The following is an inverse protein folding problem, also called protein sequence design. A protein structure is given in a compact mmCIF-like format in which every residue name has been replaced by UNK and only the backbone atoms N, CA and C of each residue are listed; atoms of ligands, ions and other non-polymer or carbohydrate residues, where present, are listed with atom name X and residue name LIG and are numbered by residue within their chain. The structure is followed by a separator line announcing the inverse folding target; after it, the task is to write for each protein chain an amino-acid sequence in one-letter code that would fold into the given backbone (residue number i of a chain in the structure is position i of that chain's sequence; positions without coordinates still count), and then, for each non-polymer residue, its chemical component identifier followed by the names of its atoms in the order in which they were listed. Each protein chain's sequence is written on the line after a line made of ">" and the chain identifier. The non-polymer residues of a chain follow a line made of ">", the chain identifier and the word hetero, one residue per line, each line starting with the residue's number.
data_IF_927461126800
#
_entry.id   IF_927461126800
#
_cell.length_a   1.000
_cell.length_b   1.000
_cell.length_c   1.000
_cell.angle_alpha   90.00
_cell.angle_beta   90.00
_cell.angle_gamma   90.00
#
_symmetry.space_group_name_H-M   'P 1'
#
loop_
_entity.id
_entity.type
_entity.pdbx_description
1 polymer ?
#
# COMPACT_ATOMS: atom_id res chain seq x y z
N UNK A 1 10.44 -10.56 12.79
CA UNK A 1 8.69 -10.49 12.67
C UNK A 1 8.43 -9.72 12.00
N UNK A 2 7.50 -10.06 11.37
CA UNK A 2 6.94 -8.97 9.95
C UNK A 2 5.18 -8.99 10.21
N UNK A 3 4.88 -8.04 9.89
CA UNK A 3 3.41 -7.68 9.77
C UNK A 3 3.03 -7.03 8.43
N UNK A 4 1.77 -7.76 7.58
CA UNK A 4 1.63 -7.27 6.12
C UNK A 4 0.67 -6.29 6.65
N UNK A 5 0.87 -5.17 5.34
CA UNK A 5 -0.03 -4.00 5.68
C UNK A 5 -0.53 -3.61 4.30
N UNK A 6 -1.93 -3.66 4.10
CA UNK A 6 -2.25 -3.00 2.68
C UNK A 6 -2.58 -1.47 3.16
N UNK A 7 -2.32 -1.22 1.85
CA UNK A 7 -2.48 0.50 1.50
C UNK A 7 -3.85 0.52 0.82
N UNK A 8 -4.83 0.75 0.77
CA UNK A 8 -6.05 0.23 0.03
C UNK A 8 -7.23 2.15 0.07
N UNK A 9 -8.13 1.37 -1.11
CA UNK A 9 -9.09 2.89 -1.24
C UNK A 9 -10.16 2.40 -1.97
N UNK A 10 -11.15 3.13 -1.92
CA UNK A 10 -12.23 2.60 -2.59
C UNK A 10 -12.57 3.62 -4.26
N UNK A 11 -11.25 4.27 -4.32
CA UNK A 11 -11.56 5.04 -5.59
C UNK A 11 -9.76 5.09 -6.07
N UNK A 12 -9.75 5.63 -7.42
CA UNK A 12 -8.40 6.03 -7.81
C UNK A 12 -8.04 7.46 -7.84
N UNK A 13 -6.42 7.65 -7.43
CA UNK A 13 -6.47 9.27 -7.70
C UNK A 13 -6.07 9.51 -6.11
N UNK A 14 -6.57 9.07 -4.64
CA UNK A 14 -6.68 9.36 -3.70
C UNK A 14 -4.87 9.59 -3.18
N UNK A 15 -4.14 9.16 -3.78
CA UNK A 15 -2.58 8.95 -3.46
C UNK A 15 -2.47 7.88 -2.98
N UNK A 16 -2.91 6.74 -3.16
CA UNK A 16 -1.99 5.21 -2.69
C UNK A 16 -0.79 5.11 -2.45
N UNK A 17 -0.49 5.38 -3.64
CA UNK A 17 1.12 5.21 -3.89
C UNK A 17 2.05 6.02 -3.50
N UNK A 18 1.51 7.07 -3.45
CA UNK A 18 2.68 8.26 -2.27
C UNK A 18 2.68 7.79 -0.99
N UNK A 19 1.15 7.32 -0.25
CA UNK A 19 1.03 6.71 1.04
C UNK A 19 2.01 5.78 1.02
N UNK A 20 1.90 4.76 0.09
CA UNK A 20 2.43 3.51 0.47
C UNK A 20 4.24 3.99 0.58
N UNK A 21 4.90 4.66 0.05
CA UNK A 21 6.20 5.36 -0.21
C UNK A 21 6.58 6.10 0.91
N UNK A 22 5.60 6.80 1.36
CA UNK A 22 6.16 7.82 2.22
C UNK A 22 5.93 7.27 3.75
N UNK A 23 4.64 6.36 3.89
CA UNK A 23 4.85 5.72 4.82
C UNK A 23 5.96 4.63 5.45
N UNK A 24 6.52 3.72 3.46
CA UNK A 24 7.60 2.66 4.29
C UNK A 24 8.65 3.47 4.30
N UNK A 25 8.94 4.51 4.14
CA UNK A 25 10.27 5.44 4.01
C UNK A 25 10.36 5.92 5.65
N UNK A 26 8.91 6.75 5.73
CA UNK A 26 8.72 6.88 7.60
C UNK A 26 9.12 5.76 8.55
N UNK A 27 8.76 4.58 8.17
CA UNK A 27 8.54 3.42 9.08
C UNK A 27 10.45 2.85 9.40
N UNK A 28 11.20 2.99 7.72
CA UNK A 28 12.35 2.94 6.99
C UNK A 28 13.24 3.08 8.49
N UNK A 29 12.82 3.94 8.69
CA UNK A 29 13.83 4.97 9.88
C UNK A 29 13.82 3.97 11.20
N UNK A 30 13.13 2.87 11.49
CA UNK A 30 13.15 2.12 12.63
C UNK A 30 13.06 0.87 12.75
N UNK A 31 13.13 0.23 10.94
CA UNK A 31 12.25 -0.95 11.04
C UNK A 31 13.01 -1.71 9.64
N UNK A 32 13.41 -2.96 9.02
CA UNK A 32 13.03 -3.19 7.50
C UNK A 32 11.80 -3.49 6.86
N UNK A 33 11.62 -2.68 6.10
CA UNK A 33 10.50 -2.02 4.81
C UNK A 33 10.19 -2.64 3.97
N UNK A 34 9.70 -3.62 3.60
CA UNK A 34 9.62 -3.73 2.17
C UNK A 34 8.37 -3.46 1.72
N UNK A 35 8.71 -2.79 0.37
CA UNK A 35 6.94 -2.06 -0.34
C UNK A 35 6.88 -3.20 -2.01
N UNK A 36 5.74 -3.45 -2.06
CA UNK A 36 5.12 -4.87 -3.27
C UNK A 36 4.38 -3.51 -3.65
N UNK A 37 4.40 -3.02 -5.10
CA UNK A 37 3.25 -2.84 -5.98
C UNK A 37 2.42 -3.97 -6.11
N UNK A 38 1.36 -4.33 -6.02
CA UNK A 38 0.15 -4.96 -6.02
C UNK A 38 -0.76 -4.46 -6.78
N UNK A 39 -0.75 -3.05 -7.31
CA UNK A 39 -1.41 -2.69 -8.39
C UNK A 39 -1.11 -3.41 -9.50
N UNK A 40 -0.85 -4.75 -10.20
CA UNK A 40 -0.76 -5.25 -11.27
C UNK A 40 -1.25 -5.17 -12.39
N UNK A 41 -2.48 -4.46 -12.25
CA UNK A 41 -3.02 -4.08 -13.46
C UNK A 41 -2.77 -2.65 -13.98
N UNK A 42 -2.57 -1.76 -13.04
CA UNK A 42 -2.67 -0.29 -13.32
C UNK A 42 -1.10 0.43 -12.71
N UNK A 43 -0.04 -0.60 -12.56
CA UNK A 43 1.29 -0.05 -11.85
C UNK A 43 1.78 1.15 -12.30
N UNK A 44 2.24 1.84 -10.67
CA UNK A 44 2.46 3.22 -11.10
C UNK A 44 3.61 3.46 -9.95
N UNK A 45 4.13 2.44 -9.38
CA UNK A 45 4.90 2.57 -8.06
C UNK A 45 6.32 2.91 -8.53
N UNK A 46 6.88 2.29 -9.74
CA UNK A 46 8.09 2.31 -10.23
C UNK A 46 8.47 3.49 -10.71
N UNK A 47 7.52 4.42 -11.48
CA UNK A 47 7.56 5.88 -11.56
C UNK A 47 7.74 6.73 -10.53
N UNK A 48 7.25 6.22 -9.48
CA UNK A 48 7.44 7.27 -7.94
C UNK A 48 8.43 7.11 -7.20
N UNK A 49 9.27 5.63 -7.41
CA UNK A 49 10.52 5.13 -6.44
C UNK A 49 11.45 5.39 -7.59
N UNK A 50 11.58 6.10 -8.54
CA UNK A 50 12.76 6.59 -10.11
C UNK A 50 13.10 4.94 -10.23
N UNK A 51 12.60 4.19 -10.41
CA UNK A 51 12.77 2.68 -10.99
C UNK A 51 12.01 2.29 -12.45
N UNK A 52 12.12 3.71 -13.19
CA UNK A 52 11.44 3.38 -14.43
C UNK A 52 11.90 2.56 -15.57
N UNK A 53 12.99 1.94 -14.82
CA UNK A 53 14.70 1.31 -15.60
C UNK A 53 14.50 0.27 -15.43
N UNK A 54 13.78 -0.47 -13.97
CA UNK A 54 13.56 -1.53 -13.58
C UNK A 54 13.74 -2.53 -14.89
N UNK A 55 14.80 -3.78 -14.68
CA UNK A 55 15.07 -4.93 -15.58
C UNK A 55 14.03 -5.81 -15.31
N UNK A 56 13.87 -6.04 -14.08
CA UNK A 56 13.11 -7.13 -13.67
C UNK A 56 11.71 -6.25 -12.53
N UNK A 57 10.59 -7.33 -12.86
CA UNK A 57 9.84 -6.60 -12.11
C UNK A 57 8.81 -7.76 -11.67
N UNK A 58 7.99 -7.47 -10.51
CA UNK A 58 6.77 -8.57 -10.00
C UNK A 58 6.18 -8.91 -11.34
N UNK A 59 5.88 -8.52 -12.13
CA UNK A 59 5.25 -9.27 -13.15
C UNK A 59 6.16 -10.12 -14.09
N UNK A 60 7.72 -10.62 -13.79
CA UNK A 60 8.67 -11.54 -14.24
C UNK A 60 7.97 -12.39 -13.16
N UNK A 61 8.54 -12.04 -11.74
CA UNK A 61 8.16 -13.07 -10.88
C UNK A 61 7.09 -14.04 -10.99
N UNK A 62 5.57 -12.94 -11.12
CA UNK A 62 4.71 -13.66 -11.37
C UNK A 62 4.20 -14.76 -12.39
N UNK A 63 5.36 -14.64 -13.33
CA UNK A 63 5.47 -15.18 -14.90
C UNK A 63 6.35 -16.31 -14.41
N UNK A 64 6.94 -16.26 -13.32
CA UNK A 64 7.69 -17.55 -13.25
C UNK A 64 9.35 -17.13 -13.87
N UNK A 65 9.47 -16.06 -14.42
CA UNK A 65 10.52 -16.00 -15.49
C UNK A 65 11.62 -15.65 -14.42
N UNK A 66 11.69 -15.18 -12.84
CA UNK A 66 12.43 -14.63 -12.30
C UNK A 66 12.38 -14.88 -10.37
N UNK A 67 13.33 -14.84 -10.00
CA UNK A 67 12.81 -15.05 -8.48
C UNK A 67 12.80 -13.64 -7.73
N UNK A 68 12.13 -13.69 -6.65
CA UNK A 68 11.40 -11.99 -6.12
C UNK A 68 13.06 -11.24 -5.77
N UNK A 69 13.57 -11.43 -5.41
CA UNK A 69 15.30 -11.42 -5.01
C UNK A 69 15.71 -10.27 -6.65
N UNK A 70 15.52 -10.60 -7.42
CA UNK A 70 15.59 -9.95 -8.72
C UNK A 70 14.90 -8.96 -9.10
N UNK A 71 13.86 -8.77 -8.70
CA UNK A 71 12.54 -8.05 -9.09
C UNK A 71 12.47 -6.91 -7.34
N UNK A 72 13.95 -7.48 -6.15
CA UNK A 72 13.56 -6.50 -5.82
C UNK A 72 14.59 -5.31 -5.17
N UNK A 73 14.75 -3.70 -5.45
CA UNK A 73 15.45 -2.85 -5.32
C UNK A 73 15.44 -2.46 -3.78
N UNK A 74 16.92 -1.48 -3.53
CA UNK A 74 17.23 -0.86 -2.52
C UNK A 74 16.92 0.38 -2.74
N UNK A 75 15.64 1.16 -2.50
CA UNK A 75 15.93 2.49 -2.01
C UNK A 75 15.27 3.38 -1.20
N UNK A 76 15.82 4.15 -1.17
CA UNK A 76 15.21 5.18 0.14
C UNK A 76 14.95 4.68 1.54
N UNK A 77 16.22 4.33 1.58
CA UNK A 77 16.34 3.17 3.21
C UNK A 77 15.34 2.24 2.88
N UNK A 78 14.11 1.46 2.03
CA UNK A 78 13.60 0.50 2.25
C UNK A 78 13.86 -0.59 1.05
N UNK A 79 13.28 -1.96 0.74
CA UNK A 79 13.29 -2.29 -0.55
C UNK A 79 12.26 -2.16 -1.40
N UNK A 80 12.19 -2.02 -2.18
CA UNK A 80 10.54 -1.85 -3.37
C UNK A 80 10.63 -3.21 -4.46
N UNK A 81 9.84 -3.51 -4.38
CA UNK A 81 9.32 -4.69 -5.38
C UNK A 81 8.12 -3.65 -6.81
N UNK A 82 8.79 -3.28 -7.54
CA UNK A 82 7.79 -2.62 -8.78
C UNK A 82 7.06 -3.32 -9.69
N UNK A 83 6.05 -3.27 -9.92
CA UNK A 83 5.12 -4.05 -10.94
C UNK A 83 5.36 -3.12 -12.56
N UNK A 84 5.77 -4.39 -13.17
CA UNK A 84 5.99 -3.53 -14.74
C UNK A 84 4.45 -3.10 -15.21
N UNK A 85 4.62 -2.15 -16.40
CA UNK A 85 3.71 -1.96 -16.94
C UNK A 85 2.86 -2.59 -18.77
N UNK A 86 3.56 -3.70 -18.50
CA UNK A 86 2.94 -4.52 -19.68
C UNK A 86 1.84 -5.38 -19.40
N UNK A 87 0.57 -5.01 -19.90
CA UNK A 87 -0.31 -5.11 -20.88
C UNK A 87 -0.14 -6.83 -20.91
N UNK A 88 0.44 -7.48 -21.47
CA UNK A 88 0.81 -8.66 -21.94
C UNK A 88 1.33 -9.23 -20.88
N UNK A 89 2.03 -8.83 -19.70
CA UNK A 89 2.70 -9.36 -18.65
C UNK A 89 1.22 -9.62 -18.01
N UNK A 90 0.47 -8.47 -17.46
CA UNK A 90 -0.28 -8.52 -16.68
C UNK A 90 -1.19 -9.43 -17.41
N UNK A 91 -1.75 -9.82 -18.34
CA UNK A 91 -2.80 -10.85 -18.96
C UNK A 91 -2.11 -12.38 -18.51
N UNK A 92 -0.80 -12.34 -18.88
CA UNK A 92 0.11 -13.85 -18.16
C UNK A 92 0.24 -14.07 -17.22
N UNK A 93 0.12 -13.24 -16.14
CA UNK A 93 0.81 -13.45 -14.95
C UNK A 93 -0.40 -14.04 -14.01
N UNK A 94 -0.03 -15.23 -13.18
CA UNK A 94 -0.85 -15.82 -12.02
C UNK A 94 -0.58 -15.09 -11.09
N UNK A 95 -2.41 -14.35 -10.54
CA UNK A 95 -2.14 -13.24 -9.22
C UNK A 95 -1.88 -14.25 -8.28
N UNK A 96 -2.29 -15.49 -8.25
CA UNK A 96 -2.09 -16.44 -7.25
C UNK A 96 -0.44 -16.82 -6.21
N UNK A 97 0.05 -16.40 -7.21
CA UNK A 97 1.62 -16.29 -6.79
C UNK A 97 1.93 -15.08 -6.18
N UNK A 98 1.44 -13.95 -6.02
CA UNK A 98 1.98 -12.77 -5.57
C UNK A 98 1.69 -13.36 -3.38
N UNK A 99 1.00 -14.90 -3.41
CA UNK A 99 0.95 -15.37 -1.81
C UNK A 99 2.26 -15.90 -1.83
N UNK A 100 3.22 -16.79 -2.45
CA UNK A 100 4.35 -17.11 -2.21
C UNK A 100 5.67 -16.01 -2.56
N UNK A 101 5.49 -15.07 -3.41
CA UNK A 101 6.38 -13.38 -2.88
C UNK A 101 5.91 -13.06 -1.74
N UNK A 102 4.85 -12.47 -1.35
CA UNK A 102 4.41 -12.15 -0.15
C UNK A 102 5.27 -12.98 0.81
N UNK A 103 5.24 -14.25 1.26
CA UNK A 103 5.52 -15.23 1.86
C UNK A 103 7.36 -15.48 1.89
N UNK A 104 7.68 -15.15 0.58
CA UNK A 104 9.23 -15.07 0.75
C UNK A 104 9.67 -13.94 1.17
N UNK A 105 8.83 -12.55 1.26
CA UNK A 105 9.28 -11.78 1.58
C UNK A 105 9.28 -11.27 3.07
N UNK A 106 8.58 -11.75 3.40
CA UNK A 106 7.98 -11.98 4.84
C UNK A 106 9.11 -12.71 5.87
N UNK A 107 10.02 -12.91 5.14
CA UNK A 107 11.22 -13.81 6.08
C UNK A 107 12.28 -12.62 5.90
N UNK A 108 12.47 -11.71 5.58
CA UNK A 108 13.74 -10.56 5.91
C UNK A 108 13.09 -9.62 6.46
N UNK A 109 12.11 -9.02 6.20
CA UNK A 109 11.32 -7.58 6.60
C UNK A 109 10.82 -7.50 8.08
N UNK A 110 10.22 -6.60 8.49
CA UNK A 110 9.37 -6.19 9.86
C UNK A 110 8.49 -6.01 9.10
N UNK A 111 8.01 -5.02 8.45
CA UNK A 111 7.25 -4.44 7.75
C UNK A 111 6.57 -4.56 6.45
N UNK A 112 5.71 -5.08 5.74
CA UNK A 112 5.52 -5.40 4.85
C UNK A 112 4.33 -4.46 4.28
N UNK A 113 4.68 -3.74 3.22
CA UNK A 113 3.64 -2.57 2.49
C UNK A 113 2.90 -3.28 1.20
N UNK A 114 1.76 -2.97 1.60
CA UNK A 114 1.19 -3.76 -0.21
C UNK A 114 0.55 -2.72 -0.79
N UNK A 115 0.92 -1.87 -1.86
CA UNK A 115 0.37 -0.90 -2.73
C UNK A 115 -0.79 -1.40 -3.36
N UNK A 116 -2.33 -1.16 -3.20
CA UNK A 116 -3.18 -1.90 -3.62
C UNK A 116 -3.97 -1.41 -4.78
N UNK A 117 -4.71 -2.09 -5.92
CA UNK A 117 -5.44 -1.60 -6.40
C UNK A 117 -6.18 -0.09 -6.19
N UNK A 118 -7.00 0.44 -7.39
CA UNK A 118 -7.59 1.52 -6.95
C UNK A 118 -9.02 1.09 -6.63
N UNK A 119 -9.45 0.08 -7.19
CA UNK A 119 -11.09 -0.21 -6.98
C UNK A 119 -10.71 -2.10 -6.49
N UNK A 120 -12.27 -2.42 -5.78
CA UNK A 120 -11.97 -3.75 -5.58
C UNK A 120 -12.97 -4.83 -6.29
N UNK A 121 -12.87 -4.45 -7.80
CA UNK A 121 -13.61 -5.40 -8.86
C UNK A 121 -13.02 -6.11 -9.38
N UNK A 122 -11.93 -6.72 -8.81
CA UNK A 122 -11.25 -8.14 -9.46
C UNK A 122 -10.59 -8.77 -8.31
N UNK A 123 -10.43 -10.25 -8.23
CA UNK A 123 -9.72 -10.70 -7.59
C UNK A 123 -8.04 -10.40 -7.07
N UNK A 124 -7.69 -10.29 -8.23
CA UNK A 124 -6.26 -9.09 -8.30
C UNK A 124 -5.92 -8.17 -7.36
N UNK A 125 -7.23 -7.49 -7.66
CA UNK A 125 -7.31 -6.35 -6.40
C UNK A 125 -7.68 -6.47 -5.13
N UNK A 126 -8.40 -6.96 -4.94
CA UNK A 126 -8.87 -7.59 -3.50
C UNK A 126 -7.77 -8.36 -2.12
N UNK A 127 -7.00 -9.03 -3.67
CA UNK A 127 -5.81 -9.88 -3.10
C UNK A 127 -5.03 -9.40 -1.81
N UNK A 128 -4.57 -8.20 -2.10
CA UNK A 128 -3.75 -7.34 -0.92
C UNK A 128 -4.39 -7.18 0.08
N UNK A 129 -5.44 -6.91 0.22
CA UNK A 129 -6.53 -6.68 1.04
C UNK A 129 -6.91 -7.61 1.98
N UNK A 130 -7.14 -8.91 1.39
CA UNK A 130 -7.40 -9.91 2.11
C UNK A 130 -6.46 -10.42 2.75
N UNK A 131 -4.97 -10.46 1.82
CA UNK A 131 -3.99 -10.95 2.40
C UNK A 131 -3.18 -10.81 3.65
N UNK A 132 -3.37 -9.18 3.31
CA UNK A 132 -2.47 -8.07 4.84
C UNK A 132 -3.07 -9.09 6.14
N UNK A 133 -2.47 -8.51 6.98
CA UNK A 133 -2.81 -8.55 8.16
C UNK A 133 -3.63 -7.59 8.71
N UNK A 134 -3.82 -5.73 8.91
CA UNK A 134 -3.90 -4.68 8.81
C UNK A 134 -4.19 -3.68 7.15
N UNK A 135 -5.11 -3.11 7.03
CA UNK A 135 -5.15 -2.71 6.12
C UNK A 135 -5.39 -0.81 6.32
N UNK A 136 -4.69 -0.20 5.73
CA UNK A 136 -4.74 1.48 5.88
C UNK A 136 -5.53 1.86 4.91
N UNK A 137 -6.64 2.26 5.16
CA UNK A 137 -7.74 2.87 3.85
C UNK A 137 -7.44 4.29 4.11
N UNK A 138 -7.03 5.34 2.57
CA UNK A 138 -6.25 6.27 2.26
C UNK A 138 -7.96 7.24 1.80
N UNK A 139 -8.21 7.72 2.00
CA UNK A 139 -9.36 8.86 1.40
C UNK A 139 -9.08 10.28 1.52
N UNK A 140 -9.54 10.80 0.23
CA UNK A 140 -9.83 12.21 0.23
C UNK A 140 -10.82 12.63 1.30
N UNK A 141 -11.07 13.57 2.16
CA UNK A 141 -12.31 14.15 2.89
C UNK A 141 -13.21 14.75 2.13
N UNK A 142 -14.02 13.60 1.56
CA UNK A 142 -15.64 13.93 0.84
C UNK A 142 -16.36 13.11 1.57
N UNK A 143 -17.56 13.19 1.36
CA UNK A 143 -18.52 12.35 1.62
C UNK A 143 -18.45 11.02 0.76
N UNK A 144 -18.52 11.38 -0.47
CA UNK A 144 -18.02 9.91 -1.56
C UNK A 144 -17.65 9.22 -1.45
N UNK A 145 -15.87 9.74 -0.88
CA UNK A 145 -14.75 8.84 -0.70
C UNK A 145 -15.13 7.92 0.67
N UNK A 146 -15.79 8.87 1.83
CA UNK A 146 -16.03 8.15 3.14
C UNK A 146 -16.80 6.65 2.44
N UNK A 147 -18.21 6.49 1.74
CA UNK A 147 -19.14 5.54 1.00
C UNK A 147 -17.70 4.52 0.44
N UNK A 148 -16.82 4.70 -0.17
CA UNK A 148 -16.23 4.04 -1.07
C UNK A 148 -15.00 3.19 0.13
N UNK A 149 -14.44 4.16 0.95
CA UNK A 149 -13.44 3.69 1.71
C UNK A 149 -14.35 2.51 2.80
N UNK A 150 -15.77 3.09 3.17
CA UNK A 150 -16.60 1.61 3.79
C UNK A 150 -16.21 0.77 3.09
N UNK A 151 -16.86 0.56 1.97
CA UNK A 151 -16.69 -1.15 1.18
C UNK A 151 -15.56 -1.07 1.21
N UNK A 152 -13.93 -0.82 1.14
CA UNK A 152 -12.84 -1.53 1.86
C UNK A 152 -12.81 -1.87 3.44
N UNK A 153 -13.31 -0.74 4.08
CA UNK A 153 -12.81 -1.37 5.68
C UNK A 153 -14.24 -2.98 5.34
N UNK A 154 -15.26 -2.60 5.10
CA UNK A 154 -16.00 -3.58 4.78
C UNK A 154 -15.45 -5.17 4.41
N UNK A 155 -15.24 -5.00 3.25
CA UNK A 155 -14.17 -5.95 2.50
C UNK A 155 -13.04 -6.79 3.47
N UNK A 156 -12.71 -5.99 3.65
CA UNK A 156 -11.02 -6.01 4.63
C UNK A 156 -11.69 -7.16 5.81
N UNK A 157 -12.78 -6.43 6.68
CA UNK A 157 -13.53 -6.95 7.52
C UNK A 157 -13.88 -8.79 7.66
N UNK A 158 -14.77 -8.66 6.25
CA UNK A 158 -15.30 -9.72 6.24
C UNK A 158 -14.47 -11.22 5.29
N UNK A 159 -13.02 -10.64 5.07
CA UNK A 159 -11.90 -11.55 5.30
C UNK A 159 -10.78 -11.77 6.44
N UNK A 160 -11.23 -11.21 7.53
CA UNK A 160 -10.63 -11.59 8.58
C UNK A 160 -9.59 -10.46 8.68
N UNK A 161 -9.49 -8.80 7.85
CA UNK A 161 -8.28 -8.54 7.91
C UNK A 161 -8.89 -7.28 8.71
N UNK A 162 -8.30 -6.60 9.70
CA UNK A 162 -8.33 -5.91 10.73
C UNK A 162 -8.03 -4.33 9.88
N UNK A 163 -8.73 -3.52 9.92
CA UNK A 163 -8.35 -1.64 9.80
C UNK A 163 -7.26 -1.52 10.57
N UNK A 164 -5.99 -1.19 10.14
CA UNK A 164 -4.91 -0.58 10.99
C UNK A 164 -5.42 1.39 11.28
N UNK A 165 -6.25 1.87 10.18
CA UNK A 165 -6.82 2.97 10.26
C UNK A 165 -6.97 3.83 8.81
N UNK A 166 -7.85 4.98 9.59
CA UNK A 166 -7.83 5.88 8.03
C UNK A 166 -6.85 7.16 8.08
N UNK A 167 -6.21 7.31 6.93
CA UNK A 167 -5.46 8.50 6.38
C UNK A 167 -5.99 9.71 5.61
N UNK A 168 -6.63 10.67 6.06
CA UNK A 168 -6.81 11.21 4.90
C UNK A 168 -6.04 12.24 4.16
N UNK A 169 -5.97 11.82 3.09
CA UNK A 169 -4.87 12.38 1.97
C UNK A 169 -5.66 14.04 1.02
N UNK A 170 -4.86 14.97 0.83
CA UNK A 170 -5.49 15.70 0.27
C UNK A 170 -5.93 17.15 0.60
N UNK A 171 -6.25 17.11 2.07
CA UNK A 171 -6.88 17.62 2.92
C UNK A 171 -6.98 19.13 2.15
N UNK A 172 -8.36 19.78 1.97
CA UNK A 172 -7.89 21.11 1.90
C UNK A 172 -9.19 21.96 2.60
N UNK A 173 -8.71 22.99 3.16
CA UNK A 173 -9.54 23.99 4.09
C UNK A 173 -10.18 22.91 5.28
N UNK A 174 -11.17 23.23 5.92
CA UNK A 174 -12.02 22.47 7.01
C UNK A 174 -12.27 21.08 6.87
N UNK A 175 -11.36 20.12 6.87
CA UNK A 175 -11.99 18.88 6.58
C UNK A 175 -12.72 17.98 8.23
N UNK A 176 -12.84 19.01 9.56
CA UNK A 176 -12.79 18.27 10.60
C UNK A 176 -14.46 17.82 10.42
N UNK A 177 -15.40 18.25 9.69
CA UNK A 177 -16.87 17.53 10.15
C UNK A 177 -16.62 15.93 9.51
N UNK A 178 -15.74 15.83 8.18
CA UNK A 178 -15.64 14.80 7.75
C UNK A 178 -15.21 13.89 8.71
N UNK A 179 -13.50 14.21 8.67
CA UNK A 179 -13.22 13.11 9.50
C UNK A 179 -13.63 12.98 10.75
N UNK A 180 -14.29 13.82 11.11
CA UNK A 180 -15.33 13.02 12.92
C UNK A 180 -16.06 11.95 12.23
N UNK A 181 -16.84 11.99 11.25
CA UNK A 181 -17.58 11.59 10.74
C UNK A 181 -17.32 9.97 10.53
N UNK A 182 -15.75 10.11 9.80
CA UNK A 182 -15.44 8.59 9.64
C UNK A 182 -15.01 7.91 10.61
N UNK A 183 -14.83 8.80 12.15
CA UNK A 183 -14.30 7.84 13.18
C UNK A 183 -15.35 7.54 13.52
N UNK A 184 -17.00 7.24 13.11
CA UNK A 184 -18.11 6.53 13.76
C UNK A 184 -18.23 5.53 12.82
N UNK A 185 -17.95 5.14 11.54
CA UNK A 185 -18.28 4.24 10.91
C UNK A 185 -16.73 3.10 10.39
N UNK A 186 -15.54 3.60 10.67
CA UNK A 186 -14.17 2.93 10.54
C UNK A 186 -14.10 1.96 11.89
N UNK A 187 -13.56 0.96 11.85
CA UNK A 187 -13.46 0.28 12.80
C UNK A 187 -11.68 0.48 13.07
N UNK A 188 -11.41 1.39 13.28
CA UNK A 188 -9.90 1.87 13.12
C UNK A 188 -9.76 3.21 13.57
N UNK A 189 -8.39 3.98 14.22
CA UNK A 189 -8.31 5.36 14.38
C UNK A 189 -7.87 6.09 12.86
N UNK A 190 -8.21 7.18 13.31
CA UNK A 190 -7.54 8.01 12.46
C UNK A 190 -6.04 8.64 12.47
N UNK A 191 -5.17 7.66 11.47
CA UNK A 191 -3.96 8.04 11.41
C UNK A 191 -3.26 9.19 11.01
N UNK A 192 -4.13 10.33 10.38
CA UNK A 192 -3.26 11.40 10.05
C UNK A 192 -4.30 12.27 8.99
N UNK A 193 -3.79 13.34 8.55
CA UNK A 193 -4.64 14.37 7.79
C UNK A 193 -3.29 14.84 7.05
N UNK A 194 -3.52 14.57 5.90
CA UNK A 194 -2.15 15.36 4.94
C UNK A 194 -2.64 16.13 4.13
N UNK A 195 -2.40 16.99 3.99
CA UNK A 195 -2.31 18.59 3.84
C UNK A 195 -2.28 18.38 1.89
N UNK A 196 -3.03 18.70 1.06
CA UNK A 196 -2.83 19.16 -0.30
C UNK A 196 -1.59 19.53 -0.89
N UNK A 197 -0.88 19.27 -1.60
CA UNK A 197 0.84 19.67 -1.60
C UNK A 197 1.34 20.12 -2.76
N UNK A 198 1.92 21.27 -3.21
CA UNK A 198 2.35 20.89 -4.01
C UNK A 198 3.96 20.41 -4.34
N UNK A 199 4.02 20.27 -3.18
CA UNK A 199 5.99 19.21 -3.13
C UNK A 199 5.09 17.95 -3.59
N UNK A 200 4.10 17.37 -2.79
CA UNK A 200 3.90 15.86 -3.34
C UNK A 200 3.29 16.24 -5.10
N UNK A 201 3.49 16.89 -5.51
CA UNK A 201 2.96 17.17 -7.07
C UNK A 201 4.22 17.11 -7.70
N UNK A 202 5.23 18.27 -7.48
CA UNK A 202 6.50 18.09 -7.71
C UNK A 202 7.67 16.81 -7.67
N UNK A 203 7.27 16.17 -6.54
CA UNK A 203 8.22 14.83 -6.35
C UNK A 203 7.52 13.59 -7.10
N UNK A 204 6.20 13.74 -7.42
CA UNK A 204 6.02 12.72 -8.38
C UNK A 204 6.34 13.19 -10.00
N UNK A 205 6.50 14.20 -10.18
CA UNK A 205 6.62 15.32 -11.68
C UNK A 205 8.35 14.82 -11.79
N UNK A 206 9.16 14.93 -10.48
CA UNK A 206 10.41 14.36 -10.54
C UNK A 206 10.64 12.68 -10.60
N UNK A 207 9.43 11.85 -10.37
CA UNK A 207 9.83 10.71 -10.19
C UNK A 207 10.43 10.07 -8.54
N UNK A 208 10.31 10.60 -7.54
CA UNK A 208 11.39 11.03 -6.20
C UNK A 208 9.67 10.75 -5.31
N UNK A 209 9.63 10.06 -4.07
CA UNK A 209 9.07 10.23 -3.01
C UNK A 209 9.02 11.21 -2.44
N UNK A 210 7.77 11.35 -2.27
CA UNK A 210 7.51 13.09 -1.02
C UNK A 210 8.92 12.98 0.42
N UNK A 211 8.82 12.13 0.94
CA UNK A 211 9.87 12.59 1.99
C UNK A 211 11.39 12.48 1.55
N UNK A 212 11.84 11.92 0.25
CA UNK A 212 12.57 12.26 -0.60
C UNK A 212 13.36 14.12 -1.10
N UNK A 213 12.17 14.18 -1.97
CA UNK A 213 11.96 15.42 -2.82
C UNK A 213 11.88 16.47 -1.69
N UNK A 214 10.73 16.55 -0.62
CA UNK A 214 11.09 17.62 0.18
C UNK A 214 10.43 16.80 1.75
N UNK A 215 11.56 16.93 2.05
CA UNK A 215 11.22 16.12 3.52
C UNK A 215 10.23 17.15 4.92
N UNK A 216 10.97 18.28 4.63
CA UNK A 216 10.44 19.19 5.86
C UNK A 216 9.34 20.14 5.25
N UNK A 217 8.63 18.96 4.25
CA UNK A 217 7.39 20.27 4.24
C UNK A 217 6.43 19.05 4.58
N UNK A 218 4.76 19.63 5.26
CA UNK A 218 3.76 19.85 5.94
C UNK A 218 3.19 18.63 5.86
N UNK A 219 3.17 18.31 4.18
CA UNK A 219 2.81 17.04 4.32
C UNK A 219 3.78 15.33 4.19
N UNK A 220 5.01 15.91 4.22
CA UNK A 220 6.39 15.13 4.87
C UNK A 220 5.92 14.77 6.29
N UNK A 221 6.02 15.63 7.44
CA UNK A 221 5.82 15.61 8.59
C UNK A 221 4.19 14.51 9.14
N UNK A 222 3.33 15.29 7.90
CA UNK A 222 2.02 14.31 8.50
C UNK A 222 2.28 13.10 7.88
N UNK A 223 3.20 12.56 7.28
CA UNK A 223 3.35 10.99 6.52
C UNK A 223 3.99 10.68 8.24
N UNK A 224 4.97 11.18 8.11
CA UNK A 224 5.60 10.46 9.79
C UNK A 224 4.79 10.61 10.58
N UNK A 225 3.99 11.19 10.70
CA UNK A 225 2.82 11.40 12.14
C UNK A 225 2.11 10.32 11.67
N UNK A 226 1.85 9.82 10.55
CA UNK A 226 0.28 8.61 10.27
C UNK A 226 1.40 7.36 10.68
N UNK A 227 2.34 7.42 10.58
CA UNK A 227 3.65 6.39 10.46
C UNK A 227 3.82 5.82 12.05
N UNK A 228 3.81 6.86 12.75
CA UNK A 228 4.65 6.62 14.10
C UNK A 228 3.12 5.94 14.93
N UNK A 229 1.81 6.58 14.19
CA UNK A 229 0.40 6.06 14.62
C UNK A 229 -0.05 5.05 13.89
N UNK A 230 0.54 4.62 13.20
CA UNK A 230 0.14 3.29 12.33
C UNK A 230 1.02 1.34 13.87
N UNK A 231 1.60 2.19 14.41
CA UNK A 231 2.44 1.35 15.16
C UNK A 231 2.21 -0.31 14.83
N UNK A 232 3.27 -0.76 14.21
CA UNK A 232 3.74 -2.05 13.38
C UNK A 232 3.49 -3.27 14.49
N UNK A 233 2.74 -3.93 14.65
CA UNK A 233 2.49 -4.98 15.46
C UNK A 233 3.35 -6.37 14.52
N UNK A 234 4.54 -6.57 14.39
CA UNK A 234 4.92 -7.66 14.18
C UNK A 234 5.11 -9.23 14.56
N UNK A 235 4.01 -10.26 13.77
CA UNK A 235 4.32 -11.31 14.21
C UNK A 235 4.79 -12.54 13.56
N UNK A 236 5.14 -13.61 13.74
CA UNK A 236 5.88 -14.65 13.36
C UNK A 236 5.96 -14.83 11.95
N UNK A 237 6.53 -14.81 11.15
CA UNK A 237 6.76 -14.73 9.66
C UNK A 237 6.16 -15.69 9.19
N UNK A 238 5.76 -17.12 9.67
CA UNK A 238 5.68 -18.55 9.26
C UNK A 238 3.64 -18.04 9.23
N UNK A 239 3.39 -17.38 10.51
CA UNK A 239 1.97 -16.88 10.50
C UNK A 239 1.30 -16.32 9.02
N UNK A 240 2.08 -15.26 8.51
CA UNK A 240 2.26 -14.49 7.61
C UNK A 240 2.15 -15.29 6.74
N UNK A 241 2.96 -16.19 6.27
CA UNK A 241 3.21 -16.95 5.06
C UNK A 241 1.73 -18.22 4.83
N UNK A 242 1.80 -18.30 6.47
CA UNK A 242 0.31 -19.55 6.35
C UNK A 242 -0.50 -18.69 6.06
N UNK A 243 -1.10 -18.08 6.56
CA UNK A 243 -1.99 -17.07 6.21
C UNK A 243 -2.50 -16.52 4.87
N UNK A 244 -1.13 -16.11 3.84
CA UNK A 244 -1.55 -16.07 2.61
C UNK A 244 -1.62 -17.15 1.58
N UNK A 245 -0.87 -18.54 2.46
CA UNK A 245 -0.83 -20.00 1.45
C UNK A 245 -2.25 -20.10 1.47
N UNK A 246 -3.35 -19.94 2.69
CA UNK A 246 -4.45 -20.40 3.52
C UNK A 246 -5.54 -19.88 2.78
N UNK A 247 -5.50 -18.51 2.85
CA UNK A 247 -6.29 -17.77 2.48
C UNK A 247 -7.33 -17.92 0.91
N UNK A 248 -8.88 -18.51 1.26
CA UNK A 248 -9.47 -18.60 0.43
C UNK A 248 -10.05 -17.19 -0.46
N UNK A 249 -9.42 -17.24 -1.22
CA UNK A 249 -10.14 -15.73 -2.24
C UNK A 249 -11.45 -15.86 -2.55
N UNK A 250 -12.32 -15.22 -2.71
CA UNK A 250 -13.89 -15.28 -2.91
C UNK A 250 -13.68 -14.62 -4.29
N UNK A 251 -14.36 -14.83 -5.40
CA UNK A 251 -14.80 -14.44 -6.24
C UNK A 251 -15.18 -12.55 -5.95
N UNK A 252 -15.52 -11.73 -7.05
CA UNK A 252 -15.47 -10.47 -6.48
C UNK A 252 -16.76 -10.39 -7.05
N UNK A 253 -17.65 -9.55 -6.18
CA UNK A 253 -19.28 -9.41 -6.08
C UNK A 253 -19.71 -9.08 -7.69
#
# INVERSE_FOLDING_TARGET
>A
MVEAVAVASGKGGTGKTTTTLALGMALAEEHDVTVVDADTGMANLLFHAGLGDADTTLHDVLLNAAPVEAATYDRFGMRVVPCGTSLAAFEAADPDRLREVVATLARDTDVLLLDSPATLGSKSAVLPVVLADRTVVVLEPTIPALSDGLKVGEYATAYGTDVAGVLFNKVRGDAGRVVEKAGRYFDGPTLGQVPSSEAARAARRAGEPLLAHAPDSEAARAFRDAAGRLDPKPGAPERVADRFRSAVIPDPP
#
